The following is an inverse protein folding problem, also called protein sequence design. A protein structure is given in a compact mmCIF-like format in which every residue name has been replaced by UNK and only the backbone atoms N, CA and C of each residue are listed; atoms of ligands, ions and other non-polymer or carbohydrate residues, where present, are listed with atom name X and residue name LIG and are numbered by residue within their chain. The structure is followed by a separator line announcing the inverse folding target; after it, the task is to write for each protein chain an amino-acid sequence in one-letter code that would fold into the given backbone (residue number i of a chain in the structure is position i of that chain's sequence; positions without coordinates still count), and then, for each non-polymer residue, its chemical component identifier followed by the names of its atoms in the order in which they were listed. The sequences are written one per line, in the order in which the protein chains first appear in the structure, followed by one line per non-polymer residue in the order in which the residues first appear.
data_IF_512524033403
#
_entry.id   IF_512524033403
#
_cell.length_a   1.000
_cell.length_b   1.000
_cell.length_c   1.000
_cell.angle_alpha   90.00
_cell.angle_beta   90.00
_cell.angle_gamma   90.00
#
_symmetry.space_group_name_H-M   'P 1'
#
loop_
_entity.id
_entity.type
_entity.pdbx_description
1 polymer ?
#
# COMPACT_ATOMS: atom_id res chain seq x y z
N UNK A 1 -17.08 -2.59 -9.14
CA UNK A 1 -16.61 -3.91 -9.10
C UNK A 1 -15.52 -4.63 -9.79
N UNK A 2 -14.47 -4.59 -8.84
CA UNK A 2 -13.23 -5.49 -9.39
C UNK A 2 -13.31 -6.56 -10.35
N UNK A 3 -13.29 -6.24 -11.41
CA UNK A 3 -13.36 -7.44 -12.62
C UNK A 3 -12.27 -8.62 -12.96
N UNK A 4 -12.33 -9.50 -11.76
CA UNK A 4 -11.33 -10.41 -11.43
C UNK A 4 -12.20 -11.57 -11.53
N UNK A 5 -11.94 -12.73 -12.12
CA UNK A 5 -12.18 -14.06 -11.79
C UNK A 5 -12.10 -14.67 -10.77
N UNK A 6 -12.64 -16.02 -10.32
CA UNK A 6 -13.45 -16.53 -8.76
C UNK A 6 -11.54 -17.29 -8.94
N UNK A 7 -11.43 -17.65 -7.88
CA UNK A 7 -10.26 -18.04 -7.58
C UNK A 7 -8.90 -17.78 -8.34
N UNK A 8 -8.75 -16.07 -9.05
CA UNK A 8 -7.64 -15.84 -9.31
C UNK A 8 -6.37 -15.52 -8.60
N UNK A 9 -5.27 -15.63 -8.78
CA UNK A 9 -4.08 -15.11 -8.04
C UNK A 9 -3.74 -14.08 -8.10
N UNK A 10 -3.43 -13.66 -6.79
CA UNK A 10 -3.04 -12.02 -6.84
C UNK A 10 -1.93 -11.95 -6.09
N UNK A 11 -0.44 -11.14 -6.64
CA UNK A 11 0.49 -10.83 -5.90
C UNK A 11 0.67 -9.63 -5.27
N UNK A 12 0.90 -9.81 -4.39
CA UNK A 12 1.49 -8.49 -2.96
C UNK A 12 2.52 -8.80 -2.08
N UNK A 13 3.06 -7.36 -2.19
CA UNK A 13 3.87 -7.37 -0.92
C UNK A 13 2.92 -6.79 0.55
N UNK A 14 1.68 -6.31 0.03
CA UNK A 14 0.58 -6.01 1.17
C UNK A 14 -0.38 -6.97 1.48
N UNK A 15 0.24 -8.49 1.68
CA UNK A 15 -0.86 -9.36 1.90
C UNK A 15 -1.61 -9.29 2.81
N UNK A 16 -1.39 -8.74 3.82
CA UNK A 16 -2.68 -8.96 4.32
C UNK A 16 -3.82 -7.37 4.23
N UNK A 17 -3.33 -6.46 3.34
CA UNK A 17 -3.87 -5.21 3.08
C UNK A 17 -4.79 -6.10 1.96
N UNK A 18 -4.53 -6.72 0.79
CA UNK A 18 -4.78 -7.60 -0.04
C UNK A 18 -6.20 -8.06 0.68
N UNK A 19 -5.81 -9.34 0.98
CA UNK A 19 -6.32 -10.48 1.53
C UNK A 19 -7.52 -9.51 2.70
N UNK A 20 -7.55 -8.62 3.01
CA UNK A 20 -8.92 -7.66 3.81
C UNK A 20 -9.90 -7.40 2.83
N UNK A 21 -9.08 -6.79 2.09
CA UNK A 21 -9.63 -5.94 0.97
C UNK A 21 -10.49 -7.21 -0.06
N UNK A 22 -9.89 -8.02 -0.35
CA UNK A 22 -10.75 -9.39 -1.17
C UNK A 22 -11.91 -9.93 -0.37
N UNK A 23 -11.45 -10.17 0.95
CA UNK A 23 -12.45 -10.80 1.67
C UNK A 23 -14.00 -9.38 2.01
N UNK A 24 -13.51 -8.22 2.35
CA UNK A 24 -14.09 -7.40 2.10
C UNK A 24 -15.69 -7.16 1.02
N UNK A 25 -15.00 -7.65 -0.40
CA UNK A 25 -15.95 -7.98 -1.58
C UNK A 25 -16.32 -9.06 -1.40
N UNK A 26 -16.25 -10.63 -0.83
CA UNK A 26 -16.82 -11.71 -0.74
C UNK A 26 -16.26 -12.48 -2.06
N UNK A 27 -14.92 -12.13 -2.65
CA UNK A 27 -14.21 -12.64 -3.12
C UNK A 27 -12.95 -13.40 -3.17
N UNK A 28 -13.38 -14.31 -3.67
CA UNK A 28 -12.10 -15.55 -3.41
C UNK A 28 -10.94 -15.26 -3.89
N UNK A 29 -9.79 -15.39 -3.47
CA UNK A 29 -8.56 -15.32 -4.39
C UNK A 29 -7.40 -16.13 -3.73
N UNK A 30 -6.51 -16.37 -4.21
CA UNK A 30 -5.29 -17.02 -3.86
C UNK A 30 -4.23 -15.81 -3.75
N UNK A 31 -3.47 -15.45 -2.19
CA UNK A 31 -2.91 -14.08 -2.31
C UNK A 31 -1.69 -14.69 -2.59
N UNK A 32 -0.91 -14.32 -3.16
CA UNK A 32 0.81 -14.73 -3.96
C UNK A 32 1.38 -13.53 -3.20
N UNK A 33 2.39 -14.22 -2.01
CA UNK A 33 3.80 -13.18 -1.33
C UNK A 33 4.11 -13.04 -2.56
N UNK A 34 4.82 -11.53 -2.42
CA UNK A 34 6.52 -11.18 -2.73
C UNK A 34 6.96 -10.00 -2.44
N UNK A 35 8.35 -10.19 -2.50
CA UNK A 35 9.23 -9.72 -1.66
C UNK A 35 10.29 -8.41 -2.68
N UNK A 36 10.00 -8.94 -3.68
CA UNK A 36 10.30 -8.08 -5.02
C UNK A 36 9.33 -7.92 -6.31
N UNK A 37 10.03 -6.74 -7.03
CA UNK A 37 8.94 -6.38 -8.33
C UNK A 37 7.57 -7.04 -8.82
N UNK A 38 6.96 -6.62 -7.79
CA UNK A 38 5.19 -7.57 -8.07
C UNK A 38 4.55 -7.67 -9.35
N UNK A 39 5.37 -6.46 -10.11
CA UNK A 39 4.68 -6.17 -11.69
C UNK A 39 5.55 -7.51 -12.83
N UNK A 40 6.02 -8.35 -12.13
CA UNK A 40 6.87 -9.44 -12.65
C UNK A 40 5.58 -10.29 -12.37
N UNK A 41 4.93 -10.41 -11.66
CA UNK A 41 3.79 -11.96 -11.16
C UNK A 41 2.69 -11.53 -12.50
N UNK A 42 1.97 -10.68 -13.38
CA UNK A 42 1.52 -11.24 -14.35
C UNK A 42 2.28 -11.22 -15.52
N UNK A 43 3.64 -10.95 -15.56
CA UNK A 43 4.31 -11.04 -16.58
C UNK A 43 4.85 -12.90 -17.05
N UNK A 44 5.34 -12.65 -15.79
CA UNK A 44 5.69 -14.48 -15.36
C UNK A 44 4.44 -15.20 -15.69
N UNK A 45 3.10 -15.06 -15.87
CA UNK A 45 1.90 -16.21 -15.33
C UNK A 45 1.76 -16.68 -14.00
N UNK A 46 2.72 -15.92 -12.83
CA UNK A 46 2.23 -16.50 -11.50
C UNK A 46 1.41 -15.94 -10.78
N UNK A 47 0.41 -14.73 -11.25
CA UNK A 47 -0.48 -13.70 -10.82
C UNK A 47 -1.47 -13.74 -12.08
N UNK A 48 -2.86 -13.36 -12.09
CA UNK A 48 -3.92 -13.04 -12.74
C UNK A 48 -3.66 -11.04 -12.74
N UNK A 49 -3.46 -10.75 -11.09
CA UNK A 49 -3.63 -9.21 -10.73
C UNK A 49 -2.46 -9.24 -9.50
N UNK A 50 -2.35 -7.92 -9.46
CA UNK A 50 -1.01 -7.35 -8.83
C UNK A 50 -2.47 -6.36 -7.62
N UNK A 51 -1.82 -6.73 -6.06
CA UNK A 51 -1.71 -5.24 -5.21
C UNK A 51 -0.32 -4.46 -5.02
N UNK A 52 -0.11 -3.34 -5.39
CA UNK A 52 1.13 -2.62 -5.08
C UNK A 52 0.74 -1.50 -4.97
N UNK A 53 1.91 -0.60 -4.11
CA UNK A 53 1.45 0.93 -3.74
C UNK A 53 2.19 1.74 -4.79
N UNK A 54 1.07 2.60 -5.54
CA UNK A 54 1.06 3.18 -6.95
C UNK A 54 1.08 5.03 -6.35
N UNK A 55 1.75 5.99 -7.36
CA UNK A 55 1.66 7.37 -7.64
C UNK A 55 1.27 7.85 -8.42
N UNK A 56 2.02 7.93 -9.28
CA UNK A 56 1.89 8.57 -10.68
C UNK A 56 1.14 7.37 -11.67
N UNK A 57 0.62 5.95 -11.19
CA UNK A 57 0.92 5.12 -11.85
C UNK A 57 1.62 4.75 -13.17
N UNK A 58 3.43 5.61 -13.37
CA UNK A 58 4.12 5.36 -14.42
C UNK A 58 4.16 3.64 -14.90
N UNK A 59 4.55 3.66 -13.74
CA UNK A 59 5.83 1.98 -13.13
C UNK A 59 4.75 0.85 -13.99
N UNK A 60 3.17 1.22 -13.84
CA UNK A 60 2.20 0.15 -13.90
C UNK A 60 2.28 0.27 -15.82
N UNK A 61 2.25 1.12 -16.42
CA UNK A 61 1.68 1.38 -17.56
C UNK A 61 3.03 1.11 -18.55
N UNK A 62 3.59 1.42 -17.84
CA UNK A 62 5.67 0.67 -18.40
C UNK A 62 5.41 -0.71 -18.15
N UNK A 63 4.85 -1.42 -17.70
CA UNK A 63 4.54 -2.47 -17.69
C UNK A 63 3.63 -3.10 -18.14
N UNK A 64 2.92 -2.48 -19.04
CA UNK A 64 1.73 -3.07 -19.39
C UNK A 64 0.08 -3.04 -18.78
N UNK A 65 0.45 -2.98 -17.25
CA UNK A 65 -0.50 -2.98 -16.23
C UNK A 65 -1.82 -1.94 -16.27
N UNK A 66 -3.12 -1.75 -15.75
CA UNK A 66 -3.74 -1.35 -15.65
C UNK A 66 -4.48 -1.16 -14.20
N UNK A 67 -4.59 0.25 -13.71
CA UNK A 67 -5.00 0.04 -12.84
C UNK A 67 -6.74 -0.41 -12.66
N UNK A 68 -7.25 -1.28 -11.80
CA UNK A 68 -8.96 -1.73 -12.05
C UNK A 68 -9.41 -0.80 -10.49
N UNK A 69 -8.69 -0.85 -9.43
CA UNK A 69 -9.14 -0.96 -8.48
C UNK A 69 -8.20 -0.13 -7.52
N UNK A 70 -8.68 0.97 -6.27
CA UNK A 70 -8.35 1.87 -5.54
C UNK A 70 -8.72 0.95 -4.32
N UNK A 71 -7.44 0.06 -3.22
CA UNK A 71 -7.77 -0.65 -2.23
C UNK A 71 -7.79 0.49 -0.80
N UNK A 72 -6.96 1.26 -1.10
CA UNK A 72 -6.77 2.42 0.04
C UNK A 72 -5.97 3.62 -0.15
N UNK A 73 -5.77 4.78 0.67
CA UNK A 73 -5.15 5.68 0.22
C UNK A 73 -4.09 5.96 1.73
N UNK A 74 -2.66 6.41 0.76
CA UNK A 74 -1.82 6.03 2.14
C UNK A 74 -1.23 7.49 1.78
N UNK A 75 -1.04 7.56 3.57
CA UNK A 75 -0.20 9.45 3.59
C UNK A 75 0.94 8.88 4.33
N UNK A 76 1.92 9.69 4.55
CA UNK A 76 2.91 9.44 5.66
C UNK A 76 2.46 9.71 6.58
N UNK A 77 3.04 9.25 7.89
CA UNK A 77 2.31 9.16 9.36
C UNK A 77 3.87 9.14 10.33
N UNK A 78 4.19 10.32 11.24
CA UNK A 78 4.69 10.46 12.09
C UNK A 78 4.61 9.57 13.48
N UNK A 79 5.35 8.32 13.67
CA UNK A 79 4.75 7.60 14.99
C UNK A 79 6.05 7.36 15.68
N UNK A 80 5.48 7.70 16.93
CA UNK A 80 6.64 7.49 18.04
C UNK A 80 6.03 6.73 19.15
N UNK A 81 7.60 6.60 19.63
CA UNK A 81 7.23 4.99 20.69
C UNK A 81 6.50 5.92 21.94
N UNK A 82 5.50 5.05 22.71
CA UNK A 82 4.82 5.93 23.45
C UNK A 82 5.71 6.65 24.65
N UNK A 83 6.67 5.65 25.22
CA UNK A 83 7.04 6.31 26.23
C UNK A 83 8.33 7.39 26.39
N UNK A 84 9.30 7.29 25.09
CA UNK A 84 9.76 8.35 24.86
C UNK A 84 8.91 9.93 23.88
N UNK A 85 8.08 9.65 23.67
CA UNK A 85 6.70 10.81 23.79
C UNK A 85 6.73 11.14 25.15
N UNK A 86 6.03 10.43 25.87
CA UNK A 86 5.86 11.03 27.20
C UNK A 86 6.92 11.69 27.87
N UNK A 87 8.08 11.37 27.85
CA UNK A 87 9.12 12.09 28.41
C UNK A 87 9.97 13.11 27.80
N UNK A 88 9.23 13.06 26.32
CA UNK A 88 9.72 14.21 25.64
C UNK A 88 11.31 13.70 25.33
N UNK A 89 11.94 12.14 25.13
CA UNK A 89 12.86 11.71 24.81
C UNK A 89 13.83 12.89 23.70
N UNK A 90 14.42 13.41 23.77
CA UNK A 90 15.33 13.89 21.79
C UNK A 90 14.60 15.24 21.63
N UNK A 91 13.73 15.56 22.35
CA UNK A 91 13.31 16.91 22.27
C UNK A 91 11.89 16.71 21.64
N UNK A 92 11.24 15.29 21.01
CA UNK A 92 10.45 15.17 20.53
C UNK A 92 9.29 15.95 20.74
N UNK A 93 8.95 16.96 21.22
CA UNK A 93 7.54 18.16 21.26
C UNK A 93 8.14 18.84 20.25
N UNK A 94 9.69 19.67 20.21
CA UNK A 94 10.11 20.09 19.42
C UNK A 94 9.92 19.86 18.09
N UNK A 95 10.50 18.85 17.30
CA UNK A 95 9.99 17.88 15.96
C UNK A 95 8.79 17.80 15.58
N UNK A 96 8.28 17.47 16.46
CA UNK A 96 6.46 17.44 16.29
C UNK A 96 5.88 19.00 16.19
N UNK A 97 6.70 19.88 16.84
CA UNK A 97 5.91 21.48 16.35
C UNK A 97 6.34 21.35 14.83
N UNK A 98 7.91 21.81 14.67
CA UNK A 98 8.31 21.72 13.38
C UNK A 98 8.07 21.25 12.34
N UNK A 99 7.49 19.82 12.22
CA UNK A 99 6.85 19.22 11.66
C UNK A 99 5.46 19.78 10.82
N UNK A 100 4.25 19.94 12.54
CA UNK A 100 3.21 20.40 12.17
C UNK A 100 3.08 22.28 11.62
N UNK A 101 4.48 22.92 11.72
CA UNK A 101 4.25 24.26 11.29
C UNK A 101 4.38 24.13 9.30
N UNK A 102 5.42 23.23 9.16
CA UNK A 102 5.60 22.92 8.04
C UNK A 102 4.67 22.54 7.23
N UNK A 103 4.08 21.64 7.81
CA UNK A 103 2.49 20.87 6.65
C UNK A 103 1.77 21.61 6.72
N UNK A 104 0.82 22.82 7.74
CA UNK A 104 0.41 23.94 7.54
C UNK A 104 0.75 25.13 6.62
N UNK A 105 2.28 25.20 6.15
CA UNK A 105 2.09 25.89 5.74
C UNK A 105 2.32 25.49 3.42
N UNK A 106 2.48 24.12 4.10
CA UNK A 106 2.35 23.40 2.68
C UNK A 106 0.79 23.04 1.74
N UNK A 107 -0.47 23.38 2.69
CA UNK A 107 -1.55 22.88 2.25
C UNK A 107 -2.25 24.83 1.85
#
# INVERSE_FOLDING_TARGET
PVDLPTNSRVASKYVNCADEYFQSLDLPVEIVPLYGSVELGPITGMSEAIVDLVSTGATLRQNGLIEIAVLYESTARLIAHPLSYRLNTYNLTDVIGKLRESDLAAV
#
